data_IF_619723991877
#
_entry.id   IF_619723991877
#
_cell.length_a   1.000
_cell.length_b   1.000
_cell.length_c   1.000
_cell.angle_alpha   90.00
_cell.angle_beta   90.00
_cell.angle_gamma   90.00
#
_symmetry.space_group_name_H-M   'P 1'
#
loop_
_entity.id
_entity.type
_entity.pdbx_description
1 polymer ?
#
# COMPACT_ATOMS: atom_id res chain seq x y z
N UNK A 1 -10.90 20.29 14.67
CA UNK A 1 -11.08 18.60 15.45
C UNK A 1 -9.69 17.95 15.53
N UNK A 2 -9.11 17.37 16.35
CA UNK A 2 -8.39 16.23 16.05
C UNK A 2 -8.99 15.22 15.02
N UNK A 3 -7.14 15.15 14.51
CA UNK A 3 -7.27 14.07 13.56
C UNK A 3 -6.14 12.71 14.35
N UNK A 4 -7.00 11.35 13.87
CA UNK A 4 -6.32 9.98 14.16
C UNK A 4 -5.63 9.72 12.95
N UNK A 5 -4.59 9.23 13.06
CA UNK A 5 -3.43 9.10 11.91
C UNK A 5 -3.24 7.51 11.87
N UNK A 6 -3.29 6.63 10.80
CA UNK A 6 -2.45 5.29 11.00
C UNK A 6 -1.51 5.03 10.03
N UNK A 7 -0.35 4.39 10.67
CA UNK A 7 0.35 4.01 9.66
C UNK A 7 0.47 2.81 9.70
N UNK A 8 0.05 2.06 8.29
CA UNK A 8 0.38 0.58 8.19
C UNK A 8 1.75 0.11 7.17
N UNK A 9 2.36 -0.46 7.84
CA UNK A 9 3.95 -0.43 7.26
C UNK A 9 4.06 -2.40 7.61
N UNK A 10 3.90 -2.95 6.09
CA UNK A 10 4.20 -4.34 5.99
C UNK A 10 5.91 -4.55 5.46
N UNK A 11 6.02 -5.76 5.90
CA UNK A 11 7.55 -6.69 5.68
C UNK A 11 7.55 -7.50 4.42
N UNK A 12 8.35 -6.96 3.21
CA UNK A 12 8.59 -7.74 2.01
C UNK A 12 7.14 -8.15 0.99
N UNK A 13 5.99 -6.70 1.13
CA UNK A 13 4.97 -6.52 0.31
C UNK A 13 5.69 -6.12 -1.24
N UNK A 14 6.40 -5.58 -1.05
CA UNK A 14 6.42 -4.40 -2.45
C UNK A 14 5.41 -4.24 -2.60
N UNK A 15 5.11 -4.75 -4.18
CA UNK A 15 4.54 -3.94 -5.55
C UNK A 15 3.48 -5.16 -6.01
N UNK A 16 3.47 -6.54 -5.32
CA UNK A 16 2.90 -7.50 -5.90
C UNK A 16 2.15 -8.11 -4.88
N UNK A 17 0.52 -6.93 -5.11
CA UNK A 17 -0.93 -6.77 -4.62
C UNK A 17 -1.42 -6.43 -5.94
N UNK A 18 -2.70 -6.73 -5.67
CA UNK A 18 -4.53 -6.10 -6.38
C UNK A 18 -3.82 -4.95 -6.82
N UNK A 19 -3.86 -3.95 -5.62
CA UNK A 19 -3.80 -2.46 -6.55
C UNK A 19 -2.78 -2.20 -7.74
N UNK A 20 -1.81 -3.25 -7.44
CA UNK A 20 -0.82 -2.89 -8.63
C UNK A 20 -0.69 -3.71 -9.49
N UNK A 21 -1.95 -4.34 -9.78
CA UNK A 21 -2.15 -5.31 -10.90
C UNK A 21 -1.87 -6.50 -11.06
N UNK A 22 -1.58 -6.90 -9.71
CA UNK A 22 -1.34 -8.42 -9.29
C UNK A 22 -2.15 -9.34 -9.08
N UNK A 23 -1.98 -10.71 -9.76
CA UNK A 23 -3.44 -11.90 -9.19
C UNK A 23 -3.52 -12.12 -8.14
N UNK A 24 -3.21 -11.10 -6.95
CA UNK A 24 -3.26 -11.49 -5.28
C UNK A 24 -4.45 -10.78 -4.42
N UNK A 25 -4.97 -12.11 -4.02
CA UNK A 25 -5.97 -11.81 -3.21
C UNK A 25 -6.30 -10.95 -2.36
N UNK A 26 -6.28 -9.49 -2.65
CA UNK A 26 -6.28 -8.51 -0.96
C UNK A 26 -7.29 -7.48 -1.70
N UNK A 27 -8.45 -7.59 -0.88
CA UNK A 27 -9.85 -7.16 -1.64
C UNK A 27 -10.03 -5.92 -1.00
N UNK A 28 -9.38 -5.53 0.62
CA UNK A 28 -9.68 -4.46 0.97
C UNK A 28 -8.44 -3.42 0.67
N UNK A 29 -6.78 -4.09 0.22
CA UNK A 29 -6.40 -3.10 0.01
C UNK A 29 -6.57 -2.18 -1.37
N UNK A 30 -7.26 -3.05 -2.12
CA UNK A 30 -7.93 -2.53 -3.45
C UNK A 30 -9.09 -1.58 -3.44
N UNK A 31 -9.89 -1.74 -2.15
CA UNK A 31 -10.63 -1.12 -2.18
C UNK A 31 -10.36 0.54 -1.53
N UNK A 32 -9.47 0.26 -0.49
CA UNK A 32 -8.73 1.26 -0.13
C UNK A 32 -8.01 2.11 -1.10
N UNK A 33 -7.29 1.82 -1.77
CA UNK A 33 -6.71 1.99 -3.29
C UNK A 33 -7.58 2.88 -4.26
N UNK A 34 -8.81 2.33 -4.53
CA UNK A 34 -10.04 3.22 -4.98
C UNK A 34 -10.44 4.40 -4.38
N UNK A 35 -10.43 4.58 -2.75
CA UNK A 35 -11.07 5.67 -2.05
C UNK A 35 -10.04 6.64 -1.40
N UNK A 36 -8.94 6.32 -1.89
CA UNK A 36 -7.72 7.68 -1.50
C UNK A 36 -6.36 7.53 -2.75
N UNK A 37 -5.28 8.13 -2.23
CA UNK A 37 -4.54 8.33 -3.50
C UNK A 37 -3.64 7.50 -3.69
N UNK A 38 -3.12 6.54 -4.69
CA UNK A 38 -2.57 4.59 -5.10
C UNK A 38 -0.98 5.77 -5.62
N UNK A 39 0.51 5.97 -5.29
CA UNK A 39 1.38 5.87 -5.60
C UNK A 39 2.36 5.12 -6.29
N UNK A 40 2.04 5.30 -7.90
CA UNK A 40 2.90 4.15 -8.67
C UNK A 40 4.08 4.38 -8.48
N UNK A 41 5.00 5.50 -8.03
CA UNK A 41 6.46 5.65 -7.83
C UNK A 41 6.46 6.10 -6.35
N UNK A 42 6.74 5.15 -4.79
CA UNK A 42 7.09 5.03 -3.89
C UNK A 42 8.31 4.56 -3.67
N UNK A 43 9.11 4.88 -3.31
CA UNK A 43 10.42 4.57 -3.05
C UNK A 43 10.72 4.43 -1.37
N UNK A 44 11.55 3.28 -1.17
CA UNK A 44 12.36 3.19 0.18
C UNK A 44 13.80 3.72 -0.10
N UNK A 45 14.53 4.20 1.38
CA UNK A 45 15.70 4.42 1.14
C UNK A 45 16.93 3.70 1.12
N UNK A 46 16.38 2.23 1.31
CA UNK A 46 17.12 1.26 1.10
C UNK A 46 16.37 -0.30 1.29
N UNK A 47 16.87 -1.22 0.28
CA UNK A 47 16.29 -2.34 0.07
C UNK A 47 16.38 -3.79 1.36
N UNK A 48 16.66 -3.03 2.89
CA UNK A 48 16.75 -3.57 3.86
C UNK A 48 15.92 -3.40 4.84
N UNK A 49 16.07 -3.99 6.23
CA UNK A 49 15.06 -3.72 7.15
C UNK A 49 16.21 -2.70 8.20
#
# INVERSE_FOLDING_TARGET
MKKNILLLHTHDTGRCIQPYGYAVETPHLAAFARQGALFRQAFNCGPTC
#
